data_IF_561439145767
#
_entry.id   IF_561439145767
#
_cell.length_a   1.000
_cell.length_b   1.000
_cell.length_c   1.000
_cell.angle_alpha   90.00
_cell.angle_beta   90.00
_cell.angle_gamma   90.00
#
_symmetry.space_group_name_H-M   'P 1'
#
loop_
_entity.id
_entity.type
_entity.pdbx_description
1 polymer ?
#
# COMPACT_ATOMS: atom_id res chain seq x y z
N UNK A 1 -5.06 3.52 7.22
CA UNK A 1 -5.77 4.02 7.68
C UNK A 1 -5.13 4.86 8.88
N UNK A 2 -4.22 4.42 9.67
CA UNK A 2 -3.59 5.32 10.82
C UNK A 2 -2.84 6.09 9.76
N UNK A 3 -2.25 5.66 9.04
CA UNK A 3 -1.00 6.88 8.49
C UNK A 3 -1.70 8.26 7.77
N UNK A 4 -2.90 9.13 8.27
CA UNK A 4 -3.59 9.97 8.55
C UNK A 4 -4.01 10.45 9.88
N UNK A 5 -3.35 9.58 10.70
CA UNK A 5 -3.22 10.73 12.06
C UNK A 5 -2.79 11.86 12.11
N UNK A 6 -1.58 11.67 11.73
CA UNK A 6 -0.67 12.71 12.18
C UNK A 6 -1.43 13.98 11.12
N UNK A 7 -1.73 14.17 10.13
CA UNK A 7 -2.37 15.43 9.02
C UNK A 7 -3.54 15.65 9.97
N UNK A 8 -4.96 14.43 10.49
CA UNK A 8 -5.87 14.87 11.04
C UNK A 8 -5.92 15.14 12.79
N UNK A 9 -4.84 15.02 13.38
CA UNK A 9 -4.46 15.83 14.24
C UNK A 9 -4.11 17.54 14.07
N UNK A 10 -3.29 17.48 13.20
CA UNK A 10 -2.89 18.86 12.82
C UNK A 10 -4.22 19.97 12.41
N UNK A 11 -4.73 19.22 11.54
CA UNK A 11 -5.89 20.02 10.90
C UNK A 11 -7.04 20.37 11.68
N UNK A 12 -6.81 19.53 12.63
CA UNK A 12 -8.68 18.92 13.95
C UNK A 12 -8.28 19.94 15.03
N UNK A 13 -6.73 20.36 15.06
CA UNK A 13 -6.47 21.39 16.35
C UNK A 13 -6.50 19.92 17.98
N UNK A 14 -6.14 18.57 17.76
CA UNK A 14 -6.23 17.41 18.49
C UNK A 14 -7.79 17.66 18.89
N UNK A 15 -8.74 17.59 18.21
CA UNK A 15 -10.14 16.85 18.55
C UNK A 15 -10.16 15.13 18.43
N UNK A 16 -10.48 14.68 19.51
CA UNK A 16 -10.53 13.30 19.11
C UNK A 16 -11.18 12.59 17.55
N UNK A 17 -10.13 11.85 17.57
CA UNK A 17 -10.34 10.98 16.34
C UNK A 17 -11.48 9.65 16.83
N UNK A 18 -12.35 9.40 16.26
CA UNK A 18 -12.85 8.37 16.87
C UNK A 18 -13.12 7.01 15.33
N UNK A 19 -12.85 5.98 15.75
CA UNK A 19 -13.28 4.96 15.00
C UNK A 19 -14.16 4.48 15.19
N UNK A 20 -15.56 4.35 14.81
CA UNK A 20 -16.64 3.65 15.00
C UNK A 20 -16.87 2.21 14.67
N UNK A 21 -16.92 1.71 13.72
CA UNK A 21 -17.47 0.32 12.79
C UNK A 21 -16.18 -0.01 12.23
N UNK A 22 -16.59 -1.32 12.40
CA UNK A 22 -15.15 -2.54 11.80
C UNK A 22 -16.35 -3.42 10.79
N UNK A 23 -16.41 -3.14 9.53
CA UNK A 23 -17.41 -3.90 8.55
C UNK A 23 -16.47 -3.80 7.13
N UNK A 24 -17.17 -4.61 6.79
CA UNK A 24 -17.15 -5.14 5.24
C UNK A 24 -18.02 -5.30 4.12
N UNK A 25 -17.40 -5.30 3.18
CA UNK A 25 -18.81 -5.22 1.89
C UNK A 25 -19.49 -6.63 2.06
N UNK A 26 -19.20 -7.75 2.73
CA UNK A 26 -19.43 -8.72 3.14
C UNK A 26 -20.37 -8.99 3.92
N UNK A 27 -20.11 -8.14 5.05
CA UNK A 27 -20.82 -8.36 6.77
C UNK A 27 -21.04 -7.12 7.08
N UNK A 28 -21.41 -6.64 8.45
CA UNK A 28 -20.83 -5.68 9.76
C UNK A 28 -20.37 -6.07 10.58
N UNK A 29 -19.36 -6.29 11.33
CA UNK A 29 -18.90 -7.07 11.95
C UNK A 29 -18.97 -6.80 13.28
N UNK A 30 -18.75 -5.51 14.01
CA UNK A 30 -18.56 -4.92 15.23
C UNK A 30 -18.29 -3.53 15.17
N UNK A 31 -17.91 -3.11 16.05
CA UNK A 31 -18.70 -1.57 16.88
C UNK A 31 -17.14 -1.46 17.69
N UNK A 32 -16.60 -0.24 17.82
CA UNK A 32 -15.59 0.34 18.88
C UNK A 32 -16.93 0.51 20.33
N UNK A 33 -17.13 0.10 21.22
CA UNK A 33 -17.96 0.32 22.33
C UNK A 33 -17.04 1.46 23.35
N UNK A 34 -15.75 1.99 22.87
CA UNK A 34 -14.95 2.98 23.52
C UNK A 34 -14.44 3.74 22.38
N UNK A 35 -15.14 4.59 21.53
CA UNK A 35 -15.09 4.98 21.34
C UNK A 35 -14.09 6.85 20.87
N UNK A 36 -14.21 6.79 22.49
CA UNK A 36 -14.03 8.91 22.88
C UNK A 36 -13.36 8.62 24.59
N UNK A 37 -13.23 7.17 24.78
CA UNK A 37 -12.56 7.38 26.24
C UNK A 37 -11.08 7.58 27.10
N UNK A 38 -11.36 9.04 27.28
CA UNK A 38 -10.43 9.52 27.84
C UNK A 38 -9.59 10.48 27.04
N UNK A 39 -9.55 11.40 26.49
CA UNK A 39 -8.28 12.41 25.87
C UNK A 39 -7.08 12.32 26.13
N UNK A 40 -6.69 11.45 27.31
CA UNK A 40 -5.48 11.14 27.22
C UNK A 40 -4.96 9.83 27.27
N UNK A 41 -6.18 8.84 27.16
CA UNK A 41 -5.27 7.64 26.41
C UNK A 41 -6.18 7.35 25.55
N UNK A 42 -6.83 8.06 24.62
CA UNK A 42 -7.43 8.00 22.96
C UNK A 42 -5.94 7.57 22.12
N UNK A 43 -5.33 6.70 22.07
CA UNK A 43 -4.15 6.53 21.29
C UNK A 43 -5.16 6.26 19.88
N UNK A 44 -5.03 6.31 18.89
CA UNK A 44 -5.78 5.33 17.84
C UNK A 44 -4.96 4.06 17.33
N UNK A 45 -3.68 3.93 18.06
CA UNK A 45 -3.46 2.64 18.35
C UNK A 45 -3.90 1.72 18.97
N UNK A 46 -4.88 2.44 19.93
CA UNK A 46 -5.66 0.97 21.00
C UNK A 46 -6.48 0.62 20.57
N UNK A 47 -7.05 0.92 19.53
CA UNK A 47 -8.50 0.70 18.97
C UNK A 47 -8.79 -0.66 18.87
N UNK A 48 -10.05 -1.11 19.50
CA UNK A 48 -10.12 -2.24 19.91
C UNK A 48 -12.12 -2.47 19.23
N UNK A 49 -12.71 -3.68 18.95
CA UNK A 49 -13.87 -3.67 18.21
C UNK A 49 -14.17 -5.01 18.66
N UNK A 50 -16.09 -4.75 19.35
CA UNK A 50 -16.49 -5.71 20.39
C UNK A 50 -17.13 -6.08 18.67
N UNK A 51 -17.18 -7.29 18.40
CA UNK A 51 -18.14 -8.21 17.20
C UNK A 51 -19.18 -8.69 17.93
N UNK A 52 -20.49 -8.44 16.59
CA UNK A 52 -21.56 -8.51 17.01
C UNK A 52 -22.20 -9.72 16.97
N UNK A 53 -22.56 -10.68 17.71
CA UNK A 53 -22.44 -12.18 17.35
C UNK A 53 -24.29 -12.39 16.24
N UNK A 54 -25.29 -11.08 16.29
CA UNK A 54 -26.26 -11.35 15.56
C UNK A 54 -25.87 -10.82 14.08
N UNK A 55 -24.54 -10.77 13.66
CA UNK A 55 -24.11 -9.61 12.30
C UNK A 55 -23.92 -11.02 11.13
N UNK A 56 -23.56 -12.52 11.78
CA UNK A 56 -22.95 -13.25 11.22
C UNK A 56 -22.56 -14.76 11.94
N UNK A 57 -22.69 -15.78 11.61
CA UNK A 57 -21.99 -16.37 12.69
C UNK A 57 -20.16 -16.52 12.53
N UNK A 58 -19.79 -16.48 13.53
CA UNK A 58 -18.44 -16.12 13.08
C UNK A 58 -17.36 -16.89 14.03
N UNK A 59 -16.38 -17.74 13.12
CA UNK A 59 -15.00 -18.60 13.68
C UNK A 59 -13.80 -17.70 13.46
N UNK A 60 -12.90 -18.52 14.49
CA UNK A 60 -11.35 -17.82 14.25
C UNK A 60 -10.21 -18.74 13.55
N UNK A 61 -9.75 -18.93 13.01
CA UNK A 61 -8.50 -19.99 12.56
C UNK A 61 -6.92 -19.07 13.45
N UNK A 62 -6.45 -20.41 14.65
CA UNK A 62 -5.38 -19.69 14.98
C UNK A 62 -4.15 -19.50 13.92
N UNK A 63 -3.99 -18.18 14.07
CA UNK A 63 -2.48 -18.17 13.25
C UNK A 63 -1.25 -18.44 14.03
N UNK A 64 -0.48 -19.59 13.69
CA UNK A 64 0.98 -20.50 14.32
C UNK A 64 1.91 -19.54 13.41
N UNK A 65 3.10 -19.27 14.42
CA UNK A 65 4.48 -18.51 13.70
C UNK A 65 5.11 -19.21 12.40
N UNK A 66 4.62 -20.46 12.64
CA UNK A 66 5.28 -21.27 11.50
C UNK A 66 3.90 -21.78 10.57
N UNK A 67 4.66 -22.02 9.13
CA UNK A 67 3.22 -22.52 8.12
C UNK A 67 3.41 -24.20 7.97
N UNK A 68 3.16 -24.97 9.06
CA UNK A 68 3.30 -25.95 9.60
C UNK A 68 1.57 -26.30 9.51
N UNK A 69 0.98 -26.59 8.06
CA UNK A 69 -0.40 -26.95 7.62
C UNK A 69 -1.01 -28.06 8.10
N UNK A 70 -0.74 -28.93 9.28
CA UNK A 70 -0.64 -29.95 9.78
C UNK A 70 -2.32 -29.62 10.92
N UNK A 71 -3.03 -28.94 11.33
CA UNK A 71 -4.15 -28.25 12.21
C UNK A 71 -4.07 -27.61 12.45
N UNK A 72 -5.65 -26.80 11.75
CA UNK A 72 -6.63 -25.94 11.88
C UNK A 72 -7.27 -26.09 12.85
N UNK A 73 -6.28 -25.02 13.90
CA UNK A 73 -7.14 -24.70 15.16
C UNK A 73 -8.36 -24.13 15.00
N UNK A 74 -9.88 -24.17 15.04
CA UNK A 74 -10.83 -23.44 14.58
C UNK A 74 -11.23 -23.37 16.28
N UNK A 75 -11.82 -21.28 16.35
CA UNK A 75 -12.60 -21.37 17.52
C UNK A 75 -13.76 -20.33 17.25
N UNK A 76 -14.84 -21.06 18.35
CA UNK A 76 -16.13 -19.69 17.96
C UNK A 76 -15.87 -18.89 18.72
N UNK A 77 -16.43 -17.33 18.58
CA UNK A 77 -16.53 -16.86 19.16
C UNK A 77 -16.34 -16.37 20.45
N UNK A 78 -16.79 -17.35 21.57
CA UNK A 78 -16.47 -17.48 22.78
C UNK A 78 -15.49 -17.67 23.34
N UNK A 79 -14.71 -18.99 22.45
CA UNK A 79 -13.49 -19.89 22.91
C UNK A 79 -12.22 -18.93 22.42
N UNK A 80 -12.22 -17.62 22.02
CA UNK A 80 -10.97 -17.06 21.87
C UNK A 80 -10.09 -16.45 23.24
N UNK A 81 -8.54 -17.07 22.85
CA UNK A 81 -7.78 -16.38 23.88
C UNK A 81 -7.60 -14.92 24.20
N UNK A 82 -6.76 -14.53 24.50
CA UNK A 82 -5.96 -13.13 24.71
C UNK A 82 -4.94 -13.36 24.45
N UNK A 83 -4.89 -12.48 23.70
CA UNK A 83 -2.91 -12.28 23.17
C UNK A 83 -2.94 -13.08 22.11
N UNK A 84 -3.69 -13.89 21.45
CA UNK A 84 -3.33 -14.90 20.59
C UNK A 84 -3.73 -14.12 19.10
N UNK A 85 -3.27 -14.41 18.10
CA UNK A 85 -3.80 -13.73 16.66
C UNK A 85 -4.22 -14.77 15.53
N UNK A 86 -5.37 -14.15 15.36
CA UNK A 86 -6.70 -15.10 14.56
C UNK A 86 -6.95 -14.56 13.37
N UNK A 87 -7.16 -15.54 12.49
CA UNK A 87 -8.04 -15.41 11.27
C UNK A 87 -9.62 -15.45 11.42
N UNK A 88 -10.54 -13.93 10.94
CA UNK A 88 -11.70 -14.09 11.17
C UNK A 88 -12.41 -15.11 9.99
N UNK A 89 -13.02 -16.02 10.16
CA UNK A 89 -13.93 -16.79 9.37
C UNK A 89 -15.63 -16.04 9.68
N UNK A 90 -16.14 -16.19 8.37
CA UNK A 90 -17.61 -15.89 8.97
C UNK A 90 -18.55 -16.34 7.55
N UNK A 91 -19.42 -16.87 8.32
CA UNK A 91 -20.98 -17.18 7.56
C UNK A 91 -21.57 -16.41 7.54
N UNK A 92 -22.52 -15.86 6.53
CA UNK A 92 -23.24 -14.24 6.45
C UNK A 92 -24.97 -15.32 5.70
N UNK A 93 -25.87 -14.36 6.65
CA UNK A 93 -26.96 -14.39 5.74
C UNK A 93 -27.33 -14.40 4.28
N UNK A 94 -26.14 -13.85 3.24
CA UNK A 94 -25.77 -13.65 2.02
C UNK A 94 -25.34 -15.21 1.76
N UNK A 95 -25.26 -15.93 2.24
CA UNK A 95 -24.81 -16.96 1.40
C UNK A 95 -23.23 -17.56 1.36
N UNK A 96 -22.50 -16.48 1.84
CA UNK A 96 -20.99 -17.02 2.40
C UNK A 96 -21.03 -18.00 3.68
N UNK A 97 -20.38 -18.96 3.10
CA UNK A 97 -20.13 -20.09 4.40
C UNK A 97 -18.66 -20.03 4.57
N UNK A 98 -18.71 -20.43 5.88
CA UNK A 98 -16.76 -20.10 6.71
C UNK A 98 -15.61 -19.73 5.23
N UNK A 99 -16.52 -18.62 5.00
CA UNK A 99 -15.61 -17.53 4.39
C UNK A 99 -14.56 -17.06 4.99
N UNK A 100 -13.10 -17.13 4.51
CA UNK A 100 -12.08 -16.54 5.48
C UNK A 100 -12.19 -15.06 5.10
N UNK A 101 -11.95 -14.07 5.93
CA UNK A 101 -11.49 -13.08 6.25
C UNK A 101 -10.67 -12.50 7.03
N UNK A 102 -9.65 -12.35 5.75
CA UNK A 102 -7.81 -11.84 6.20
C UNK A 102 -7.88 -10.33 6.85
N UNK A 103 -7.40 -9.87 8.17
CA UNK A 103 -7.63 -8.88 8.75
C UNK A 103 -6.48 -7.54 9.31
N UNK A 104 -5.67 -8.99 9.96
CA UNK A 104 -4.45 -8.37 10.49
C UNK A 104 -3.24 -7.69 9.60
N UNK A 105 -3.71 -6.77 9.04
CA UNK A 105 -3.41 -6.08 7.51
C UNK A 105 -3.71 -7.45 6.64
N UNK A 106 -4.51 -6.75 5.70
CA UNK A 106 -4.67 -8.30 4.43
C UNK A 106 -4.02 -8.46 4.13
N UNK A 107 -3.05 -9.99 4.26
CA UNK A 107 -1.64 -10.55 3.80
C UNK A 107 -1.62 -10.34 2.30
N UNK A 108 -0.84 -9.52 1.79
CA UNK A 108 -0.38 -9.17 -0.01
C UNK A 108 -0.90 -7.82 -0.49
N UNK A 109 -1.66 -6.77 0.22
CA UNK A 109 -1.76 -5.32 -0.04
C UNK A 109 -0.57 -4.64 0.76
N UNK A 110 0.12 -4.19 -0.41
CA UNK A 110 1.42 -3.57 -0.40
C UNK A 110 1.17 -1.79 -0.87
N UNK A 111 0.26 -1.28 -1.19
CA UNK A 111 0.20 0.47 -1.53
C UNK A 111 -1.70 0.10 -1.07
N UNK A 112 -1.32 1.63 -0.11
CA UNK A 112 -3.35 2.00 -0.13
C UNK A 112 -3.20 3.29 0.16
N UNK A 113 -4.41 4.38 -0.38
CA UNK A 113 -4.07 5.47 -0.13
C UNK A 113 -5.50 5.66 0.79
N UNK A 114 -6.68 5.03 -0.09
CA UNK A 114 -8.08 4.87 0.28
C UNK A 114 -8.55 3.68 0.45
N UNK A 115 -8.97 3.02 0.18
CA UNK A 115 -10.33 2.03 -0.12
C UNK A 115 -10.03 0.96 -0.87
N UNK A 116 -8.52 1.13 -2.11
CA UNK A 116 -8.24 0.57 -2.85
C UNK A 116 -7.26 0.12 -2.22
N UNK A 117 -6.72 -1.28 -3.15
CA UNK A 117 -5.34 -2.17 -2.39
C UNK A 117 -4.76 -2.80 -3.50
N UNK A 118 -3.62 -2.31 -3.73
CA UNK A 118 -2.47 -2.98 -4.49
C UNK A 118 -1.54 -3.93 -4.16
N UNK A 119 -1.54 -5.07 -4.94
CA UNK A 119 -0.83 -6.30 -4.27
C UNK A 119 0.52 -6.07 -4.93
N UNK A 120 1.17 -6.60 -4.55
CA UNK A 120 2.76 -6.83 -4.98
C UNK A 120 3.13 -7.12 -6.55
N UNK A 121 1.87 -8.40 -6.46
CA UNK A 121 1.75 -9.03 -7.95
C UNK A 121 1.38 -8.08 -9.14
N UNK A 122 0.20 -6.95 -8.52
CA UNK A 122 0.10 -5.79 -9.50
C UNK A 122 0.78 -4.60 -9.95
N UNK A 123 1.40 -4.69 -8.84
CA UNK A 123 2.64 -3.76 -8.76
C UNK A 123 4.12 -4.17 -9.78
N UNK A 124 4.26 -5.25 -9.36
CA UNK A 124 5.25 -5.78 -10.31
C UNK A 124 5.00 -6.10 -11.54
N UNK A 125 3.09 -6.18 -12.08
CA UNK A 125 3.32 -6.34 -13.31
C UNK A 125 2.73 -4.82 -14.05
N UNK A 126 2.61 -4.10 -13.27
CA UNK A 126 2.51 -2.79 -13.36
C UNK A 126 3.87 -2.09 -14.38
N UNK A 127 5.26 -2.32 -13.38
CA UNK A 127 6.36 -2.09 -13.23
C UNK A 127 7.05 -2.90 -14.62
N UNK A 128 6.80 -3.93 -14.78
CA UNK A 128 6.96 -5.24 -16.06
C UNK A 128 6.28 -4.43 -17.45
N UNK A 129 5.35 -3.83 -17.40
CA UNK A 129 4.54 -3.26 -18.35
C UNK A 129 5.01 -2.21 -19.00
N UNK A 130 5.56 -1.20 -17.51
CA UNK A 130 6.64 0.32 -17.99
C UNK A 130 7.49 -0.28 -18.44
N UNK A 131 8.06 -1.72 -18.06
CA UNK A 131 9.46 -1.53 -18.30
C UNK A 131 9.74 -1.99 -19.95
N UNK A 132 8.82 -2.15 -20.75
CA UNK A 132 8.67 -2.28 -22.41
C UNK A 132 8.92 -0.99 -22.68
N UNK A 133 8.32 0.24 -22.71
CA UNK A 133 8.31 1.22 -22.36
C UNK A 133 9.85 2.21 -22.05
N UNK A 134 10.59 2.04 -21.35
CA UNK A 134 11.95 2.29 -20.28
C UNK A 134 12.67 1.30 -21.62
N UNK A 135 12.33 -0.01 -21.76
CA UNK A 135 13.80 -0.32 -23.07
C UNK A 135 13.77 -0.02 -24.28
N UNK A 136 12.39 0.80 -25.00
CA UNK A 136 12.56 1.83 -26.36
C UNK A 136 13.35 2.00 -26.58
N UNK A 137 13.58 2.72 -24.99
CA UNK A 137 14.71 4.20 -25.05
C UNK A 137 15.65 4.32 -24.12
N UNK A 138 16.50 2.95 -24.26
CA UNK A 138 17.43 2.13 -23.42
C UNK A 138 18.06 2.25 -22.04
N UNK A 139 16.54 2.63 -21.39
CA UNK A 139 16.99 2.79 -20.06
C UNK A 139 16.57 1.31 -19.06
N UNK A 140 17.40 0.90 -18.57
CA UNK A 140 16.97 -0.52 -17.79
C UNK A 140 16.55 -0.37 -15.96
N UNK A 141 15.92 -0.43 -15.67
CA UNK A 141 15.37 -0.60 -14.13
C UNK A 141 16.40 -1.68 -13.16
N UNK A 142 17.05 -1.64 -12.73
CA UNK A 142 18.22 -2.30 -11.94
C UNK A 142 17.21 -2.81 -10.53
N UNK A 143 16.42 -1.86 -10.15
CA UNK A 143 15.99 -2.33 -9.30
C UNK A 143 14.79 -0.93 -8.50
N UNK A 144 13.79 -1.22 -7.84
CA UNK A 144 12.80 -0.37 -7.40
C UNK A 144 11.99 -0.50 -6.11
N UNK A 145 11.62 0.38 -5.17
CA UNK A 145 10.48 0.27 -4.20
C UNK A 145 9.20 1.25 -4.37
N UNK A 146 8.27 1.08 -3.40
CA UNK A 146 7.44 1.99 -3.74
C UNK A 146 7.00 2.24 -2.17
N UNK A 147 6.17 3.74 -2.17
CA UNK A 147 5.75 4.27 -0.77
C UNK A 147 4.35 4.82 -0.95
N UNK A 148 3.73 4.94 -0.30
CA UNK A 148 2.08 6.04 -0.41
C UNK A 148 2.67 7.18 0.81
N UNK A 149 2.77 8.46 -0.35
CA UNK A 149 2.70 9.88 0.52
C UNK A 149 1.38 9.80 0.41
N UNK A 150 1.23 10.48 1.68
CA UNK A 150 0.40 10.90 2.73
C UNK A 150 0.31 12.47 2.78
N UNK A 151 1.50 12.77 2.91
CA UNK A 151 1.87 14.12 3.33
C UNK A 151 1.05 15.18 1.99
N UNK A 152 0.73 14.84 0.79
CA UNK A 152 0.10 16.10 -0.13
C UNK A 152 -0.99 15.09 -0.21
N UNK A 153 -1.93 16.05 -0.52
CA UNK A 153 -3.27 15.98 -0.47
C UNK A 153 -4.26 16.22 -2.37
N UNK A 154 -4.61 15.12 -2.62
CA UNK A 154 -4.55 13.65 -2.28
C UNK A 154 -3.49 13.42 -2.34
N UNK A 155 -3.23 12.25 -1.49
CA UNK A 155 -1.83 11.29 -1.31
C UNK A 155 -1.96 10.22 -2.70
N UNK A 156 -0.61 10.28 -2.99
CA UNK A 156 -0.60 9.78 -4.14
C UNK A 156 0.50 7.98 -4.20
N UNK A 157 0.80 7.54 -5.22
CA UNK A 157 2.07 6.40 -4.90
C UNK A 157 3.33 7.11 -5.50
N UNK A 158 3.79 6.87 -5.00
CA UNK A 158 5.81 6.80 -5.63
C UNK A 158 6.18 5.96 -5.61
N UNK A 159 7.03 5.82 -6.88
CA UNK A 159 8.04 4.72 -6.85
C UNK A 159 9.00 5.26 -7.41
N UNK A 160 10.14 4.72 -6.69
CA UNK A 160 11.36 4.89 -6.55
C UNK A 160 12.10 4.02 -7.66
N UNK A 161 13.02 4.57 -8.53
CA UNK A 161 13.32 3.44 -9.99
C UNK A 161 15.05 3.81 -9.95
N UNK A 162 15.84 3.02 -9.63
CA UNK A 162 17.35 3.19 -9.91
C UNK A 162 17.02 1.97 -11.24
N UNK A 163 17.88 3.18 -12.42
CA UNK A 163 17.69 3.38 -13.63
C UNK A 163 19.32 3.41 -13.96
N UNK A 164 19.70 2.17 -15.38
CA UNK A 164 21.25 2.34 -15.84
C UNK A 164 20.74 2.82 -17.10
N UNK A 165 21.23 3.69 -18.03
CA UNK A 165 20.94 3.99 -19.13
C UNK A 165 22.26 3.95 -20.04
N UNK A 166 22.31 3.85 -21.25
CA UNK A 166 23.48 3.52 -22.56
C UNK A 166 24.55 4.88 -22.62
N UNK A 167 25.55 4.96 -21.99
CA UNK A 167 26.57 5.80 -21.80
C UNK A 167 26.49 6.43 -20.13
N UNK A 168 26.18 6.23 -18.90
CA UNK A 168 26.37 6.71 -17.74
C UNK A 168 25.41 6.35 -16.08
N UNK A 169 25.36 6.52 -15.59
CA UNK A 169 24.40 6.37 -14.44
C UNK A 169 23.87 7.44 -14.53
N UNK A 170 22.33 6.99 -14.49
CA UNK A 170 21.03 8.14 -14.69
C UNK A 170 21.65 9.11 -13.74
N UNK A 171 22.31 9.55 -12.67
CA UNK A 171 22.63 11.01 -11.86
C UNK A 171 22.76 11.67 -13.08
N UNK A 172 24.19 11.33 -13.68
CA UNK A 172 24.37 12.90 -14.65
C UNK A 172 23.81 12.25 -16.48
N UNK A 173 23.62 11.47 -16.70
CA UNK A 173 22.82 11.11 -17.86
C UNK A 173 21.45 11.71 -18.36
N UNK A 174 20.43 11.40 -17.14
CA UNK A 174 19.38 12.14 -17.05
C UNK A 174 19.13 13.42 -17.43
N UNK A 175 20.35 14.29 -16.57
CA UNK A 175 20.16 15.76 -16.58
C UNK A 175 20.84 16.27 -18.41
N UNK A 176 21.08 15.57 -18.62
CA UNK A 176 21.72 15.88 -19.90
C UNK A 176 20.40 15.34 -20.92
N UNK A 177 19.66 14.17 -20.78
CA UNK A 177 18.51 13.33 -21.82
C UNK A 177 17.31 14.40 -21.41
N UNK A 178 17.56 15.22 -22.91
CA UNK A 178 16.47 16.02 -23.59
C UNK A 178 15.14 15.82 -23.70
N UNK A 179 14.12 16.56 -23.77
CA UNK A 179 12.76 16.26 -23.47
C UNK A 179 11.72 15.20 -23.25
N UNK A 180 12.50 14.31 -24.57
CA UNK A 180 12.12 13.00 -24.79
C UNK A 180 12.15 11.87 -23.64
N UNK A 181 12.76 12.20 -22.69
CA UNK A 181 13.55 10.82 -21.17
C UNK A 181 12.32 11.24 -20.41
N UNK A 182 12.36 13.03 -20.39
CA UNK A 182 11.04 13.26 -19.42
C UNK A 182 10.04 12.48 -19.70
N UNK A 183 9.72 12.89 -20.90
CA UNK A 183 8.48 12.27 -21.72
C UNK A 183 8.00 10.56 -21.73
N UNK A 184 8.90 10.12 -21.78
CA UNK A 184 8.64 8.67 -21.23
C UNK A 184 8.92 8.24 -20.06
N UNK A 185 9.21 8.52 -18.85
CA UNK A 185 9.25 8.86 -17.93
C UNK A 185 7.65 8.95 -17.31
N UNK A 186 6.83 9.95 -17.59
CA UNK A 186 5.94 10.28 -17.32
C UNK A 186 4.35 9.42 -18.35
N UNK A 187 5.36 9.01 -19.11
CA UNK A 187 4.01 7.46 -20.03
C UNK A 187 4.15 6.49 -19.28
N UNK A 188 5.37 5.99 -18.33
CA UNK A 188 5.53 4.99 -17.89
C UNK A 188 5.02 5.30 -16.65
N UNK A 189 4.91 6.51 -15.90
CA UNK A 189 3.87 6.51 -14.80
C UNK A 189 2.31 6.30 -15.28
N UNK A 190 2.09 6.88 -16.39
CA UNK A 190 0.62 6.58 -17.14
C UNK A 190 -0.19 5.10 -17.20
N UNK A 191 1.24 4.45 -17.67
CA UNK A 191 1.05 2.78 -18.14
C UNK A 191 1.10 1.66 -16.87
N UNK A 192 1.81 2.25 -16.06
CA UNK A 192 1.68 1.75 -14.24
C UNK A 192 0.03 2.10 -13.81
N UNK A 193 -0.30 3.08 -13.94
CA UNK A 193 -1.64 3.20 -13.43
C UNK A 193 -2.78 2.81 -14.47
N UNK A 194 -2.67 2.51 -15.41
CA UNK A 194 -3.37 1.53 -16.13
C UNK A 194 -3.13 0.34 -15.88
N UNK A 195 -2.22 -0.40 -15.39
CA UNK A 195 -2.00 -1.48 -14.30
C UNK A 195 -2.88 -2.02 -13.74
N UNK A 196 -3.21 -0.93 -12.29
CA UNK A 196 -3.85 -1.26 -11.81
C UNK A 196 -5.17 -1.54 -11.42
N UNK A 197 -5.64 -1.85 -10.88
CA UNK A 197 -7.33 -2.14 -10.55
C UNK A 197 -8.25 -1.38 -10.56
N UNK A 198 -9.14 -1.27 -11.11
CA UNK A 198 -10.35 -0.65 -11.18
C UNK A 198 -10.72 0.41 -9.91
N UNK A 199 -10.45 -0.16 -9.04
CA UNK A 199 -11.26 0.75 -7.65
C UNK A 199 -9.68 2.26 -7.60
N UNK A 200 -8.58 1.66 -7.92
CA UNK A 200 -7.60 2.75 -7.88
C UNK A 200 -7.87 3.88 -9.51
N UNK A 201 -8.17 3.34 -10.19
CA UNK A 201 -9.25 3.81 -11.24
C UNK A 201 -9.74 5.02 -10.86
N UNK A 202 -10.73 4.35 -10.38
CA UNK A 202 -12.16 4.92 -10.08
C UNK A 202 -11.70 6.21 -8.63
N UNK A 203 -10.60 6.21 -7.86
CA UNK A 203 -10.54 7.13 -7.27
C UNK A 203 -9.42 8.20 -7.63
N UNK A 204 -8.64 7.54 -8.59
CA UNK A 204 -8.12 8.61 -8.88
C UNK A 204 -8.40 9.86 -10.44
N UNK A 205 -10.01 9.19 -10.49
CA UNK A 205 -11.35 9.85 -11.02
C UNK A 205 -11.59 10.66 -10.50
N UNK A 206 -11.97 10.12 -9.45
CA UNK A 206 -13.01 11.28 -8.41
C UNK A 206 -12.20 11.86 -7.54
N UNK A 207 -10.60 12.03 -8.09
CA UNK A 207 -9.61 13.03 -7.10
C UNK A 207 -9.52 12.52 -5.78
N UNK A 208 -9.71 11.65 -5.24
CA UNK A 208 -9.45 11.05 -4.12
C UNK A 208 -7.65 10.31 -3.86
N UNK A 209 -7.13 9.91 -5.08
CA UNK A 209 -5.94 9.39 -5.16
C UNK A 209 -5.41 10.90 -5.83
N UNK A 210 -4.04 11.05 -5.49
CA UNK A 210 -3.18 11.82 -6.68
C UNK A 210 -1.97 11.33 -7.72
N UNK A 211 -1.62 12.16 -8.47
CA UNK A 211 -1.36 11.48 -10.07
C UNK A 211 -0.09 10.56 -9.19
N UNK A 212 0.39 9.33 -9.98
CA UNK A 212 1.84 8.75 -9.81
C UNK A 212 2.71 9.05 -9.85
N UNK A 213 3.86 8.94 -8.96
CA UNK A 213 5.21 9.94 -9.08
C UNK A 213 5.85 8.97 -9.35
N UNK A 214 6.93 8.54 -10.50
CA UNK A 214 8.22 8.25 -10.69
C UNK A 214 9.48 9.07 -9.88
N UNK A 215 10.08 8.60 -8.78
CA UNK A 215 11.36 9.59 -8.34
C UNK A 215 12.39 8.55 -9.05
N UNK A 216 13.37 8.58 -9.63
CA UNK A 216 14.95 8.59 -10.16
C UNK A 216 15.52 8.51 -9.09
N UNK A 217 16.69 7.80 -8.82
CA UNK A 217 17.18 7.86 -7.64
C UNK A 217 18.49 7.90 -8.13
N UNK A 218 19.97 7.74 -7.60
CA UNK A 218 21.53 7.90 -8.01
C UNK A 218 21.48 6.53 -8.54
N UNK A 219 22.64 5.66 -8.93
CA UNK A 219 23.12 4.57 -9.27
C UNK A 219 23.80 4.24 -7.50
N UNK A 220 23.79 2.82 -7.18
CA UNK A 220 24.04 2.78 -5.50
C UNK A 220 23.70 3.30 -4.38
N UNK A 221 22.18 3.36 -5.18
CA UNK A 221 20.92 3.96 -3.87
C UNK A 221 20.49 2.66 -2.99
N UNK A 222 20.02 2.14 -4.00
CA UNK A 222 20.14 0.29 -3.43
C UNK A 222 20.61 -0.22 -2.42
N UNK A 223 21.78 -0.40 -2.61
CA UNK A 223 23.14 -0.75 -2.58
C UNK A 223 23.44 0.01 -1.04
N UNK A 224 23.56 1.23 -0.95
CA UNK A 224 23.38 2.12 0.23
C UNK A 224 22.21 1.42 1.25
N UNK A 225 21.15 1.35 1.00
CA UNK A 225 19.57 0.84 1.43
C UNK A 225 19.95 -0.43 2.28
N UNK A 226 20.18 -0.84 1.60
CA UNK A 226 20.98 -2.78 2.10
C UNK A 226 21.81 -2.53 3.21
N UNK A 227 23.10 -1.61 2.83
CA UNK A 227 24.14 -1.41 3.73
C UNK A 227 23.91 -0.97 4.82
N UNK A 228 22.71 0.12 5.14
CA UNK A 228 22.03 0.79 6.21
C UNK A 228 21.15 -0.48 7.27
N UNK A 229 20.43 -1.05 6.13
CA UNK A 229 19.51 -2.43 7.04
C UNK A 229 20.40 -3.49 7.35
N UNK A 230 21.59 -3.67 6.89
CA UNK A 230 22.37 -5.48 7.20
C UNK A 230 23.03 -4.37 8.92
N UNK A 231 23.54 -3.16 8.87
CA UNK A 231 24.27 -2.08 9.76
C UNK A 231 23.40 -2.16 11.24
N UNK A 232 22.00 -2.41 10.54
CA UNK A 232 20.70 -2.11 11.79
C UNK A 232 20.18 -4.15 12.39
N UNK A 233 21.26 -4.46 11.95
CA UNK A 233 20.78 -6.42 11.74
C UNK A 233 19.90 -7.04 10.90
N UNK A 234 19.83 -6.58 9.59
CA UNK A 234 19.27 -7.32 8.51
C UNK A 234 20.50 -8.29 8.13
N UNK A 235 20.21 -9.59 8.11
CA UNK A 235 21.48 -10.98 7.16
C UNK A 235 21.27 -10.59 5.68
N UNK A 236 22.86 -9.83 5.12
CA UNK A 236 23.17 -10.05 3.88
C UNK A 236 22.79 -10.87 3.20
N UNK A 237 23.08 -12.18 3.13
CA UNK A 237 22.48 -13.21 2.45
C UNK A 237 21.01 -13.64 2.53
N UNK A 238 20.34 -12.32 3.13
CA UNK A 238 18.55 -13.27 2.93
C UNK A 238 18.15 -11.55 2.31
N UNK A 239 18.96 -10.58 2.46
CA UNK A 239 18.18 -8.92 2.07
C UNK A 239 17.77 -9.17 0.25
N UNK A 240 16.58 -8.87 0.83
CA UNK A 240 15.65 -8.65 -0.36
C UNK A 240 15.23 -6.67 0.05
N UNK A 241 15.36 -6.04 -1.20
CA UNK A 241 14.53 -4.67 -1.69
C UNK A 241 13.36 -4.82 -1.24
N UNK A 242 12.63 -4.15 -0.16
CA UNK A 242 11.02 -4.46 0.09
C UNK A 242 10.66 -3.52 -1.13
N UNK A 243 9.33 -3.94 -1.53
CA UNK A 243 8.76 -3.85 -2.58
C UNK A 243 7.52 -1.99 -2.30
N UNK A 244 7.92 -1.87 -0.86
CA UNK A 244 7.06 -1.02 -0.38
C UNK A 244 7.96 -0.41 0.96
N UNK A 245 8.17 0.60 1.38
CA UNK A 245 8.91 1.62 2.40
C UNK A 245 7.96 1.86 3.48
N UNK A 246 7.71 1.41 4.21
CA UNK A 246 7.60 2.23 5.17
C UNK A 246 8.01 3.09 6.60
N UNK A 247 9.54 2.35 6.83
CA UNK A 247 10.16 2.99 7.79
C UNK A 247 10.57 4.63 7.26
N UNK A 248 10.66 5.12 8.42
CA UNK A 248 11.27 6.81 8.14
C UNK A 248 12.57 6.89 7.88
N UNK A 249 13.26 6.20 8.36
CA UNK A 249 14.71 6.56 7.90
C UNK A 249 15.42 5.19 6.49
N UNK A 250 14.72 4.63 5.93
CA UNK A 250 14.90 4.24 4.90
C UNK A 250 14.51 4.89 3.74
N UNK A 251 13.21 6.02 3.98
CA UNK A 251 12.04 6.67 3.02
C UNK A 251 13.44 8.35 3.20
N UNK A 252 14.03 8.45 4.26
CA UNK A 252 15.05 9.62 4.09
C UNK A 252 16.24 9.40 3.37
N UNK A 253 16.94 7.98 3.56
CA UNK A 253 17.98 7.82 2.75
C UNK A 253 17.71 7.60 1.17
N UNK A 254 16.22 7.03 0.73
CA UNK A 254 15.67 7.60 -0.57
C UNK A 254 15.31 8.94 -0.98
N UNK A 255 15.30 9.64 -0.63
CA UNK A 255 14.51 11.52 -0.92
C UNK A 255 15.92 11.82 -0.99
N UNK A 256 17.06 11.68 -0.43
CA UNK A 256 18.45 11.87 -0.71
C UNK A 256 19.02 12.02 -1.73
N UNK A 257 18.88 11.07 -2.49
CA UNK A 257 19.34 10.12 -3.52
C UNK A 257 18.43 10.43 -5.05
N UNK A 258 17.46 10.90 -4.79
CA UNK A 258 16.59 11.31 -5.84
C UNK A 258 16.91 12.45 -6.71
N UNK A 259 17.08 11.78 -8.10
CA UNK A 259 17.82 13.13 -8.76
C UNK A 259 16.51 13.75 -9.43
N UNK A 260 15.24 12.94 -9.77
CA UNK A 260 14.45 13.60 -10.77
C UNK A 260 12.82 13.47 -10.03
N UNK A 261 12.18 14.13 -10.72
CA UNK A 261 10.56 13.38 -10.16
C UNK A 261 9.78 13.64 -11.11
N UNK A 262 9.18 12.56 -11.61
CA UNK A 262 8.09 12.44 -12.69
C UNK A 262 6.56 12.19 -12.66
N UNK A 263 5.63 12.79 -13.49
CA UNK A 263 3.99 11.99 -13.10
C UNK A 263 3.27 11.68 -14.49
N UNK A 264 2.35 10.94 -13.63
CA UNK A 264 1.73 10.70 -14.31
C UNK A 264 0.96 11.70 -15.67
N UNK A 265 0.60 12.15 -16.88
CA UNK A 265 -0.20 12.90 -17.54
C UNK A 265 -1.29 11.97 -17.89
N UNK A 266 -1.59 10.88 -17.42
CA UNK A 266 -3.11 10.55 -17.40
C UNK A 266 -4.50 11.31 -16.90
N UNK A 267 -4.89 12.20 -17.70
CA UNK A 267 -6.24 12.87 -17.49
C UNK A 267 -7.32 11.74 -17.22
N UNK A 268 -7.53 11.80 -15.57
CA UNK A 268 -8.44 11.35 -15.29
C UNK A 268 -9.95 10.94 -16.74
N UNK A 269 -9.98 9.67 -16.88
CA UNK A 269 -11.53 9.52 -17.63
C UNK A 269 -12.64 9.84 -17.61
N UNK A 270 -13.51 10.23 -18.54
CA UNK A 270 -14.65 10.70 -17.52
C UNK A 270 -15.70 9.51 -18.08
N UNK A 271 -15.72 8.88 -16.58
CA UNK A 271 -16.72 7.86 -15.87
C UNK A 271 -18.01 8.05 -17.01
N UNK A 272 -18.35 7.16 -18.03
CA UNK A 272 -19.43 6.63 -18.14
C UNK A 272 -19.90 5.37 -16.72
N UNK A 273 -21.06 5.48 -16.71
CA UNK A 273 -21.92 4.03 -15.89
C UNK A 273 -21.65 3.19 -16.94
N UNK A 274 -21.34 1.95 -16.02
CA UNK A 274 -21.58 0.84 -16.65
C UNK A 274 -23.38 0.69 -16.84
N UNK A 275 -23.94 0.53 -18.02
CA UNK A 275 -25.71 0.22 -18.41
C UNK A 275 -25.70 -1.08 -17.80
N UNK A 276 -25.98 -1.40 -16.84
CA UNK A 276 -26.74 -2.75 -16.27
C UNK A 276 -27.39 -3.07 -17.61
N UNK A 277 -27.45 -4.24 -17.43
CA UNK A 277 -28.12 -4.94 -18.30
C UNK A 277 -29.21 -5.58 -17.43
N UNK A 278 -30.11 -5.11 -17.70
CA UNK A 278 -31.56 -5.41 -17.03
C UNK A 278 -31.90 -6.40 -17.80
#
# INVERSE_FOLDING_TARGET
MSQYITMLDYYSGGLPIASMRYACSESQLGLNLKPLRDPSVCNPSEVSYTLLPNMAYIEFILQKPTDDDAQQDIFNLTNVELGNMYELVVTTFAGLYRYRFKFVARKGALLSVGVEKITEAELQKAVEDASGLQRSYGMIVEDYTSYTDVETMPGHYVMYLELTVPNGEAGESLTLLDGGAKKVLERCCSEMEDGFNELYKNLRMNGKVGTLEIRVVRGGTFAELMDSAVSRGASIAQYKVPRCIRVPYMLDILNRRVVSSYFSLASPPQWEPYKSIC
#
